data_IF_801555865123
#
_entry.id   IF_801555865123
#
_cell.length_a   1.000
_cell.length_b   1.000
_cell.length_c   1.000
_cell.angle_alpha   90.00
_cell.angle_beta   90.00
_cell.angle_gamma   90.00
#
_symmetry.space_group_name_H-M   'P 1'
#
loop_
_entity.id
_entity.type
_entity.pdbx_description
1 polymer ?
#
# COMPACT_ATOMS: atom_id res chain seq x y z
N UNK A 1 1.49 -17.14 51.29
CA UNK A 1 0.00 -16.85 51.36
C UNK A 1 -0.25 -17.53 50.15
N UNK A 2 -0.95 -18.82 49.55
CA UNK A 2 -1.37 -18.74 48.84
C UNK A 2 -2.90 -18.48 48.04
N UNK A 3 -3.09 -17.70 47.20
CA UNK A 3 -4.34 -17.87 46.52
C UNK A 3 -5.13 -18.58 45.74
N UNK A 4 -6.00 -19.67 46.64
CA UNK A 4 -7.06 -19.84 45.22
C UNK A 4 -7.75 -19.75 44.99
N UNK A 5 -7.96 -19.24 43.56
CA UNK A 5 -9.38 -18.57 43.05
C UNK A 5 -10.02 -19.55 42.63
N UNK A 6 -11.15 -19.70 43.09
CA UNK A 6 -12.34 -20.58 42.51
C UNK A 6 -12.79 -20.36 41.23
N UNK A 7 -12.81 -20.64 40.80
CA UNK A 7 -13.70 -20.64 38.93
C UNK A 7 -15.18 -21.09 39.01
N UNK A 8 -16.20 -20.08 39.20
CA UNK A 8 -17.39 -20.29 38.84
C UNK A 8 -17.54 -21.22 37.85
N UNK A 9 -17.67 -22.78 37.71
CA UNK A 9 -18.45 -23.32 36.46
C UNK A 9 -20.13 -22.72 36.20
N UNK A 10 -19.92 -21.43 35.35
CA UNK A 10 -21.24 -21.65 34.85
C UNK A 10 -21.93 -22.22 33.83
N UNK A 11 -22.99 -22.63 34.55
CA UNK A 11 -24.33 -23.32 33.50
C UNK A 11 -24.22 -22.69 32.13
N UNK A 12 -23.85 -23.68 30.93
CA UNK A 12 -24.11 -23.26 30.31
C UNK A 12 -25.41 -23.40 29.53
N UNK A 13 -26.80 -22.92 29.41
CA UNK A 13 -27.71 -23.30 28.67
C UNK A 13 -27.18 -23.32 27.09
N UNK A 14 -27.05 -24.74 26.59
CA UNK A 14 -26.56 -25.08 25.16
C UNK A 14 -28.42 -24.80 24.48
N UNK A 15 -28.60 -23.53 23.74
CA UNK A 15 -29.84 -23.61 23.00
C UNK A 15 -29.88 -24.43 21.74
N UNK A 16 -30.53 -25.50 21.27
CA UNK A 16 -30.81 -26.37 20.21
C UNK A 16 -30.33 -25.53 19.05
N UNK A 17 -29.94 -26.07 18.37
CA UNK A 17 -29.51 -26.08 16.90
C UNK A 17 -30.79 -26.08 15.90
N UNK A 18 -31.52 -24.64 15.65
CA UNK A 18 -32.25 -24.83 14.66
C UNK A 18 -32.41 -26.31 13.91
N UNK A 19 -33.63 -27.04 13.29
CA UNK A 19 -33.88 -27.59 12.64
C UNK A 19 -33.62 -27.73 11.43
N UNK A 20 -32.65 -28.61 10.63
CA UNK A 20 -31.93 -28.11 9.21
C UNK A 20 -33.67 -28.03 8.78
N UNK A 21 -33.30 -27.09 7.53
CA UNK A 21 -34.28 -26.78 6.62
C UNK A 21 -34.19 -27.88 5.34
N UNK A 22 -35.53 -28.32 5.38
CA UNK A 22 -35.73 -29.46 4.63
C UNK A 22 -35.65 -28.98 3.27
N UNK A 23 -34.76 -29.19 2.14
CA UNK A 23 -34.53 -28.88 1.32
C UNK A 23 -35.89 -29.70 0.43
N UNK A 24 -36.72 -28.96 0.25
CA UNK A 24 -38.00 -29.64 -0.79
C UNK A 24 -36.97 -29.57 -2.08
N UNK A 25 -36.78 -30.61 -2.80
CA UNK A 25 -35.97 -30.97 -4.14
C UNK A 25 -36.65 -30.68 -5.05
N UNK A 26 -36.49 -29.51 -5.57
CA UNK A 26 -36.87 -28.49 -6.64
C UNK A 26 -36.45 -29.47 -7.39
N UNK A 27 -36.91 -30.21 -8.20
CA UNK A 27 -36.75 -31.19 -9.50
C UNK A 27 -36.27 -29.93 -10.73
N UNK A 28 -34.99 -29.68 -11.11
CA UNK A 28 -34.93 -28.44 -12.11
C UNK A 28 -34.96 -29.67 -13.46
N UNK A 29 -35.66 -30.32 -13.76
CA UNK A 29 -36.07 -31.24 -14.98
C UNK A 29 -37.02 -30.77 -16.13
N UNK A 30 -36.51 -30.73 -16.94
CA UNK A 30 -37.01 -30.62 -18.31
C UNK A 30 -38.78 -30.93 -18.47
N UNK A 31 -39.74 -30.71 -17.96
CA UNK A 31 -41.23 -31.21 -17.96
C UNK A 31 -41.63 -30.90 -19.16
N UNK A 32 -41.39 -32.41 -19.94
CA UNK A 32 -41.72 -32.74 -21.64
C UNK A 32 -43.54 -33.30 -21.25
N UNK A 33 -44.02 -32.55 -21.77
CA UNK A 33 -45.44 -32.13 -21.23
C UNK A 33 -46.03 -33.64 -22.15
N UNK A 34 -46.40 -34.76 -21.40
CA UNK A 34 -47.05 -35.71 -22.06
C UNK A 34 -48.55 -35.59 -23.52
N UNK A 35 -48.38 -36.41 -24.40
CA UNK A 35 -48.64 -35.92 -25.76
C UNK A 35 -50.54 -36.75 -25.69
N UNK A 36 -51.47 -35.94 -25.41
CA UNK A 36 -52.58 -36.47 -25.36
C UNK A 36 -52.92 -36.47 -27.34
N UNK A 37 -53.99 -37.26 -27.24
CA UNK A 37 -54.40 -37.98 -28.31
C UNK A 37 -55.55 -36.68 -28.45
N UNK A 38 -55.80 -36.33 -30.21
CA UNK A 38 -56.09 -35.09 -30.76
C UNK A 38 -57.17 -35.00 -31.31
N UNK A 39 -58.19 -34.06 -30.84
CA UNK A 39 -59.23 -33.43 -31.44
C UNK A 39 -59.33 -32.59 -32.69
N UNK A 40 -60.15 -32.91 -33.52
CA UNK A 40 -59.88 -32.06 -34.92
C UNK A 40 -60.06 -30.25 -34.81
N UNK A 41 -59.48 -29.84 -34.21
CA UNK A 41 -59.84 -28.31 -33.95
C UNK A 41 -58.20 -27.85 -33.63
N UNK A 42 -56.99 -29.06 -33.19
CA UNK A 42 -56.11 -28.36 -32.86
C UNK A 42 -54.77 -27.83 -33.68
N UNK A 43 -55.18 -28.00 -35.47
CA UNK A 43 -54.19 -27.75 -35.82
C UNK A 43 -53.79 -26.41 -36.49
N UNK A 44 -54.92 -25.14 -36.27
CA UNK A 44 -54.72 -24.18 -36.39
C UNK A 44 -53.77 -23.74 -35.17
N UNK A 45 -54.13 -23.67 -33.74
CA UNK A 45 -52.86 -23.58 -32.52
C UNK A 45 -51.74 -24.23 -32.70
N UNK A 46 -51.65 -25.25 -33.60
CA UNK A 46 -50.38 -25.72 -33.88
C UNK A 46 -49.72 -25.07 -34.08
N UNK A 47 -49.97 -24.47 -35.61
CA UNK A 47 -49.37 -23.74 -36.82
C UNK A 47 -48.89 -22.08 -36.37
N UNK A 48 -49.92 -21.73 -35.22
CA UNK A 48 -49.77 -20.47 -34.90
C UNK A 48 -48.67 -20.63 -33.77
N UNK A 49 -48.63 -21.30 -33.31
CA UNK A 49 -47.86 -21.58 -31.97
C UNK A 49 -45.87 -21.91 -32.55
N UNK A 50 -46.11 -22.99 -33.33
CA UNK A 50 -44.79 -22.74 -34.75
C UNK A 50 -44.42 -21.53 -35.17
N UNK A 51 -45.39 -20.93 -36.33
CA UNK A 51 -45.09 -19.32 -36.20
C UNK A 51 -44.30 -18.82 -34.99
N UNK A 52 -45.37 -18.99 -33.89
CA UNK A 52 -44.20 -17.94 -32.76
C UNK A 52 -43.24 -18.09 -33.01
N UNK A 53 -42.85 -19.66 -32.77
CA UNK A 53 -41.61 -20.11 -32.23
C UNK A 53 -40.52 -19.54 -33.37
N UNK A 54 -40.94 -19.95 -34.74
CA UNK A 54 -39.78 -19.59 -35.64
C UNK A 54 -39.50 -18.09 -35.55
N UNK A 55 -40.52 -17.20 -35.67
CA UNK A 55 -40.63 -15.78 -35.09
C UNK A 55 -39.28 -15.50 -34.07
N UNK A 56 -39.54 -16.05 -32.70
CA UNK A 56 -38.84 -16.11 -31.79
C UNK A 56 -37.14 -16.33 -31.91
N UNK A 57 -37.33 -17.64 -32.70
CA UNK A 57 -35.74 -18.09 -33.16
C UNK A 57 -35.55 -16.61 -33.91
N UNK A 58 -35.68 -16.56 -35.01
CA UNK A 58 -35.37 -15.47 -36.15
C UNK A 58 -35.07 -14.32 -35.21
N UNK A 59 -35.33 -13.96 -34.38
CA UNK A 59 -35.22 -12.57 -33.29
C UNK A 59 -34.01 -13.00 -32.24
N UNK A 60 -33.91 -14.15 -31.88
CA UNK A 60 -32.66 -15.14 -31.26
C UNK A 60 -31.28 -15.16 -31.91
N UNK A 61 -31.59 -15.33 -32.92
CA UNK A 61 -30.31 -16.01 -34.47
C UNK A 61 -29.74 -14.44 -34.57
N UNK A 62 -30.66 -13.29 -34.87
CA UNK A 62 -30.22 -12.03 -35.37
C UNK A 62 -29.49 -11.43 -34.07
N UNK A 63 -29.93 -11.18 -33.07
CA UNK A 63 -29.21 -10.73 -31.99
C UNK A 63 -27.94 -11.52 -31.84
N UNK A 64 -27.95 -13.01 -31.81
CA UNK A 64 -26.40 -13.59 -31.67
C UNK A 64 -25.54 -13.60 -33.14
N UNK A 65 -26.13 -13.42 -33.71
CA UNK A 65 -25.38 -12.49 -35.12
C UNK A 65 -24.89 -11.34 -34.80
N UNK A 66 -25.24 -10.48 -34.17
CA UNK A 66 -24.81 -8.97 -33.87
C UNK A 66 -23.82 -8.88 -32.69
N UNK A 67 -24.01 -10.15 -31.77
CA UNK A 67 -23.30 -10.27 -30.74
C UNK A 67 -22.06 -10.87 -31.28
N UNK A 68 -22.35 -11.59 -32.20
CA UNK A 68 -21.02 -12.06 -32.86
C UNK A 68 -19.92 -11.13 -33.72
N UNK A 69 -20.82 -10.38 -33.95
CA UNK A 69 -20.05 -9.19 -35.11
C UNK A 69 -19.67 -8.42 -34.64
N UNK A 70 -20.41 -7.99 -32.88
CA UNK A 70 -19.59 -7.05 -32.22
C UNK A 70 -18.20 -7.53 -31.76
N UNK A 71 -18.40 -8.85 -31.28
CA UNK A 71 -17.27 -9.47 -30.17
C UNK A 71 -17.05 -11.17 -30.55
N UNK A 72 -16.25 -11.88 -31.71
CA UNK A 72 -16.22 -13.34 -31.72
C UNK A 72 -16.36 -14.06 -30.48
N UNK A 73 -15.54 -13.60 -29.37
CA UNK A 73 -15.45 -14.32 -28.01
C UNK A 73 -16.33 -14.04 -27.11
N UNK A 74 -17.38 -13.50 -27.26
CA UNK A 74 -18.62 -13.42 -26.66
C UNK A 74 -19.34 -14.44 -25.46
N UNK A 75 -18.85 -15.81 -26.29
CA UNK A 75 -19.24 -16.80 -25.45
C UNK A 75 -17.97 -17.80 -25.56
N UNK A 76 -17.27 -17.32 -25.33
CA UNK A 76 -15.96 -18.43 -25.15
C UNK A 76 -15.76 -18.10 -23.39
N UNK A 77 -16.32 -18.72 -22.53
CA UNK A 77 -16.61 -18.13 -21.12
C UNK A 77 -15.09 -19.01 -20.54
N UNK A 78 -14.78 -20.15 -21.29
CA UNK A 78 -14.01 -20.96 -21.01
C UNK A 78 -12.46 -20.25 -20.80
N UNK A 79 -12.24 -19.42 -21.73
CA UNK A 79 -10.95 -18.67 -22.23
C UNK A 79 -10.97 -17.51 -20.84
N UNK A 80 -12.04 -17.07 -20.50
CA UNK A 80 -12.09 -16.10 -19.39
C UNK A 80 -11.86 -16.76 -18.58
N UNK A 81 -11.90 -17.76 -17.97
CA UNK A 81 -12.30 -18.73 -16.65
C UNK A 81 -10.78 -19.24 -16.60
N UNK A 82 -10.08 -19.49 -17.19
CA UNK A 82 -8.58 -20.02 -17.67
C UNK A 82 -7.65 -18.81 -17.17
N UNK A 83 -7.81 -17.65 -17.96
CA UNK A 83 -7.49 -16.56 -17.71
C UNK A 83 -7.32 -16.06 -16.12
N UNK A 84 -8.83 -15.78 -15.28
CA UNK A 84 -8.53 -15.80 -13.86
C UNK A 84 -8.22 -16.90 -13.20
N UNK A 85 -7.81 -17.85 -13.60
CA UNK A 85 -7.53 -19.31 -12.78
C UNK A 85 -6.11 -19.24 -12.94
N UNK A 86 -5.50 -19.15 -14.32
CA UNK A 86 -3.76 -18.90 -14.09
C UNK A 86 -3.45 -17.23 -13.55
N UNK A 87 -4.36 -16.20 -13.68
CA UNK A 87 -3.70 -15.42 -12.75
C UNK A 87 -3.92 -15.31 -11.33
N UNK A 88 -4.61 -15.92 -10.71
CA UNK A 88 -4.52 -16.42 -9.21
C UNK A 88 -3.70 -17.75 -9.21
N UNK A 89 -3.75 -18.39 -9.75
CA UNK A 89 -2.02 -19.70 -10.06
C UNK A 89 -0.90 -18.61 -9.57
N UNK A 90 -0.62 -17.77 -10.59
CA UNK A 90 0.58 -16.97 -10.82
C UNK A 90 0.80 -16.17 -9.22
N UNK A 91 -0.41 -15.15 -8.78
CA UNK A 91 -0.27 -14.38 -7.55
C UNK A 91 -0.06 -15.39 -6.39
N UNK A 92 -0.45 -16.71 -6.41
CA UNK A 92 -0.68 -17.65 -5.55
C UNK A 92 1.13 -18.31 -5.47
N UNK A 93 1.45 -18.75 -6.24
CA UNK A 93 3.09 -18.39 -6.42
C UNK A 93 4.26 -17.54 -6.40
N UNK A 94 3.65 -16.42 -6.62
CA UNK A 94 4.05 -15.02 -6.24
C UNK A 94 4.39 -14.97 -4.66
N UNK A 95 2.76 -15.70 -4.34
CA UNK A 95 3.11 -15.21 -2.87
C UNK A 95 4.07 -16.22 -2.24
N UNK A 96 3.91 -17.76 -2.96
CA UNK A 96 4.64 -18.66 -2.03
C UNK A 96 6.05 -18.88 -2.01
N UNK A 97 6.75 -17.75 -3.36
CA UNK A 97 7.94 -17.96 -3.46
C UNK A 97 8.35 -16.48 -2.37
N UNK A 98 7.78 -15.29 -2.20
CA UNK A 98 8.10 -14.21 -1.09
C UNK A 98 7.99 -15.07 0.11
N UNK A 99 6.99 -16.00 0.65
CA UNK A 99 6.92 -16.83 1.52
C UNK A 99 8.08 -17.53 2.07
N UNK A 100 8.41 -18.01 0.61
CA UNK A 100 9.62 -18.70 1.18
C UNK A 100 10.99 -17.97 1.34
N UNK A 101 11.28 -16.37 0.65
CA UNK A 101 12.43 -15.60 0.69
C UNK A 101 12.33 -15.34 2.12
N UNK A 102 11.00 -14.76 2.76
CA UNK A 102 11.06 -14.35 4.37
C UNK A 102 11.42 -15.62 5.27
N UNK A 103 11.00 -16.81 4.99
CA UNK A 103 11.82 -17.70 5.90
C UNK A 103 13.08 -17.70 5.85
N UNK A 104 13.62 -17.49 4.67
CA UNK A 104 15.36 -17.87 4.49
C UNK A 104 16.06 -16.40 4.98
N UNK A 105 15.45 -15.28 4.94
CA UNK A 105 15.79 -14.19 6.06
C UNK A 105 15.78 -14.19 7.26
N UNK A 106 16.79 -13.76 7.64
CA UNK A 106 17.02 -14.02 9.44
C UNK A 106 16.03 -12.97 9.90
N UNK A 107 15.34 -13.58 11.11
CA UNK A 107 14.03 -12.35 11.08
C UNK A 107 14.43 -11.39 12.14
N UNK A 108 15.63 -10.71 12.82
CA UNK A 108 16.15 -9.86 13.69
C UNK A 108 16.92 -9.27 12.86
N UNK A 109 17.68 -9.50 12.23
CA UNK A 109 19.23 -9.08 11.21
C UNK A 109 18.85 -7.51 11.49
N UNK A 110 18.03 -7.44 10.32
CA UNK A 110 17.51 -6.29 9.97
C UNK A 110 17.23 -4.75 10.81
N UNK A 111 16.89 -5.47 11.86
CA UNK A 111 16.67 -4.81 12.60
C UNK A 111 17.91 -4.07 13.62
N UNK A 112 18.89 -5.52 13.77
CA UNK A 112 19.88 -5.41 14.66
C UNK A 112 20.94 -3.75 13.90
N UNK A 113 20.88 -4.69 12.40
CA UNK A 113 21.88 -3.49 11.62
C UNK A 113 21.15 -2.10 11.42
N UNK A 114 19.56 -2.05 11.36
CA UNK A 114 19.20 -0.66 11.52
C UNK A 114 19.43 -0.23 13.11
N UNK A 115 19.24 -1.07 14.30
CA UNK A 115 20.08 -0.39 15.37
C UNK A 115 21.46 0.19 15.70
N UNK A 116 22.25 -0.65 15.41
CA UNK A 116 23.45 -0.63 14.41
C UNK A 116 23.79 1.14 14.21
N UNK A 117 23.45 1.39 13.48
CA UNK A 117 23.73 2.66 12.46
C UNK A 117 22.97 3.27 12.80
N UNK A 118 21.78 3.68 13.61
CA UNK A 118 21.09 4.42 15.13
C UNK A 118 22.09 4.65 16.01
N UNK A 119 22.95 3.84 16.93
CA UNK A 119 23.78 4.06 17.04
C UNK A 119 25.11 4.74 17.17
N UNK A 120 25.58 4.07 15.50
CA UNK A 120 26.80 5.12 14.78
C UNK A 120 26.44 6.36 15.00
N UNK A 121 25.57 6.92 14.64
CA UNK A 121 24.90 8.38 14.57
C UNK A 121 24.98 9.43 15.76
N UNK A 122 24.19 8.49 17.04
CA UNK A 122 24.47 8.98 18.23
C UNK A 122 25.93 9.09 18.80
N UNK A 123 26.29 8.02 18.65
CA UNK A 123 27.89 8.52 19.01
C UNK A 123 28.92 9.64 18.56
N UNK A 124 28.17 9.57 17.28
CA UNK A 124 28.82 10.58 15.82
C UNK A 124 28.38 11.83 16.61
N UNK A 125 27.31 12.11 17.33
CA UNK A 125 26.68 13.33 18.32
C UNK A 125 27.09 13.91 19.43
N UNK A 126 27.43 12.43 20.36
CA UNK A 126 28.21 12.26 21.67
C UNK A 126 29.95 12.86 21.31
N UNK A 127 30.24 12.36 20.12
CA UNK A 127 31.76 12.64 20.00
C UNK A 127 32.01 14.48 19.38
N UNK A 128 30.89 14.79 18.85
CA UNK A 128 30.80 16.39 17.77
C UNK A 128 30.42 17.18 19.45
N UNK A 129 29.39 16.73 20.35
CA UNK A 129 29.35 17.69 21.47
C UNK A 129 30.54 17.77 22.51
N UNK A 130 30.74 16.82 22.80
CA UNK A 130 32.62 16.56 23.62
C UNK A 130 32.99 17.67 22.93
N UNK A 131 33.47 17.77 21.44
CA UNK A 131 34.62 18.57 20.78
C UNK A 131 34.21 19.93 20.88
N UNK A 132 32.90 19.83 20.50
CA UNK A 132 32.32 21.71 21.32
C UNK A 132 32.91 22.32 22.79
N UNK A 133 32.48 21.42 23.61
CA UNK A 133 32.84 21.83 25.12
C UNK A 133 34.26 21.47 25.38
N UNK A 134 34.94 20.78 24.55
CA UNK A 134 36.86 21.13 24.52
C UNK A 134 36.60 22.31 23.98
N UNK A 135 36.50 22.82 23.14
CA UNK A 135 36.44 24.26 22.01
C UNK A 135 36.08 25.42 22.85
N UNK A 136 34.86 25.42 23.56
CA UNK A 136 34.45 26.58 24.70
C UNK A 136 35.57 26.60 25.05
N UNK A 137 36.00 25.65 26.33
CA UNK A 137 37.25 25.76 27.09
C UNK A 137 38.19 25.97 26.62
N UNK A 138 38.89 25.66 25.61
CA UNK A 138 40.00 26.40 24.88
C UNK A 138 39.71 28.01 24.46
N UNK A 139 38.73 27.65 23.66
CA UNK A 139 38.42 29.51 23.25
C UNK A 139 38.43 30.47 24.69
N UNK A 140 38.20 30.13 26.33
CA UNK A 140 37.96 30.28 27.61
C UNK A 140 39.66 31.15 27.80
N UNK A 141 40.42 30.22 27.53
CA UNK A 141 41.84 30.28 27.68
C UNK A 141 42.39 31.04 26.40
N UNK A 142 42.02 30.49 25.25
CA UNK A 142 43.27 31.36 24.15
C UNK A 142 42.19 32.22 23.34
N UNK A 143 40.58 32.62 23.62
CA UNK A 143 40.08 33.78 22.81
C UNK A 143 40.63 34.83 22.06
N UNK A 144 41.73 35.20 22.73
CA UNK A 144 42.17 36.38 22.13
C UNK A 144 43.32 36.19 21.24
N UNK A 145 43.30 34.65 20.88
CA UNK A 145 44.15 34.44 19.67
C UNK A 145 43.77 34.35 18.15
N UNK A 146 44.22 34.39 17.03
CA UNK A 146 43.26 34.23 16.18
C UNK A 146 43.49 32.94 15.67
N UNK A 147 42.16 32.49 15.53
CA UNK A 147 41.46 31.65 14.98
C UNK A 147 41.16 30.76 13.68
N UNK A 148 42.68 30.47 12.91
CA UNK A 148 42.73 29.78 11.78
C UNK A 148 41.82 28.46 11.45
N UNK A 149 40.79 28.71 10.23
CA UNK A 149 40.45 27.82 10.22
C UNK A 149 40.08 26.94 8.78
N UNK A 150 40.57 26.01 8.68
CA UNK A 150 40.91 24.85 7.26
C UNK A 150 39.33 24.93 6.76
N UNK A 151 39.54 24.68 5.05
CA UNK A 151 38.57 25.00 4.51
C UNK A 151 37.75 23.91 4.70
N UNK A 152 37.90 22.18 5.13
CA UNK A 152 37.40 21.21 5.41
C UNK A 152 37.16 21.20 6.59
N UNK A 153 37.20 21.61 7.86
CA UNK A 153 36.62 22.13 8.89
C UNK A 153 35.26 22.93 8.82
N UNK A 154 35.26 24.25 7.47
CA UNK A 154 34.27 24.55 7.14
C UNK A 154 32.93 23.86 6.57
N UNK A 155 33.30 23.13 6.06
CA UNK A 155 32.57 22.19 4.99
C UNK A 155 31.44 21.41 5.92
N UNK A 156 32.62 20.78 7.42
CA UNK A 156 32.02 20.03 8.33
C UNK A 156 31.26 20.75 9.28
N UNK A 157 31.55 22.36 9.23
CA UNK A 157 30.48 22.72 9.96
C UNK A 157 29.28 23.30 9.21
N UNK A 158 29.23 23.23 8.26
CA UNK A 158 27.71 24.01 7.48
C UNK A 158 27.34 22.44 7.32
N UNK A 159 27.83 21.28 7.35
CA UNK A 159 27.33 20.08 7.33
C UNK A 159 26.65 19.61 8.67
N UNK A 160 27.43 20.15 9.76
CA UNK A 160 26.73 19.65 11.06
C UNK A 160 25.44 20.46 10.96
N UNK A 161 25.56 21.60 11.10
CA UNK A 161 24.81 22.88 10.73
C UNK A 161 23.11 22.52 9.83
N UNK A 162 23.25 21.81 8.98
CA UNK A 162 22.35 21.21 7.72
C UNK A 162 21.84 20.04 8.56
N UNK A 163 22.26 19.30 9.47
CA UNK A 163 21.87 18.07 10.21
C UNK A 163 20.37 18.59 11.59
N UNK A 164 21.08 19.66 12.07
CA UNK A 164 20.91 20.32 13.04
C UNK A 164 19.78 20.98 12.40
N UNK A 165 19.65 21.67 11.82
CA UNK A 165 18.37 22.29 10.99
C UNK A 165 17.15 20.91 10.86
N UNK A 166 17.84 19.97 10.05
CA UNK A 166 16.58 18.76 9.75
C UNK A 166 16.35 18.55 11.13
N UNK A 167 16.66 18.09 11.92
CA UNK A 167 16.40 17.13 13.16
C UNK A 167 15.48 18.20 13.75
N UNK A 168 16.00 20.16 13.71
CA UNK A 168 15.17 20.57 14.34
C UNK A 168 13.68 21.11 13.31
N UNK A 169 13.39 20.69 12.21
CA UNK A 169 12.28 20.75 11.11
C UNK A 169 11.75 19.54 11.41
N UNK A 170 11.76 18.15 11.35
CA UNK A 170 11.61 16.88 12.08
C UNK A 170 10.50 17.17 13.21
N UNK A 171 11.69 18.16 14.71
CA UNK A 171 11.30 18.04 16.08
C UNK A 171 9.95 18.91 15.71
N UNK A 172 9.68 20.10 15.18
CA UNK A 172 8.89 20.80 15.06
C UNK A 172 7.44 19.95 14.28
N UNK A 173 8.16 19.43 13.25
CA UNK A 173 6.71 18.82 12.62
C UNK A 173 5.97 17.72 13.65
N UNK A 174 7.19 17.15 15.01
CA UNK A 174 6.76 15.98 15.72
C UNK A 174 5.66 17.07 16.72
N UNK A 175 6.33 17.72 16.85
CA UNK A 175 5.72 19.16 18.02
C UNK A 175 4.07 19.01 17.26
N UNK A 176 4.29 19.30 16.70
CA UNK A 176 2.67 20.10 15.49
C UNK A 176 1.76 18.35 15.56
N UNK A 177 2.03 17.36 15.55
CA UNK A 177 2.04 16.07 15.41
C UNK A 177 1.46 15.42 16.86
N UNK A 178 1.66 15.88 17.83
CA UNK A 178 1.86 15.54 19.36
C UNK A 178 0.39 15.91 19.67
N UNK A 179 -0.30 14.76 19.85
CA UNK A 179 -1.23 14.91 20.44
C UNK A 179 -1.90 15.25 21.83
N UNK A 180 -0.74 15.37 22.84
CA UNK A 180 -0.60 15.72 23.84
C UNK A 180 -0.60 17.27 24.28
N UNK A 181 -0.22 17.85 23.05
CA UNK A 181 -0.05 19.53 22.70
C UNK A 181 -1.05 19.94 21.94
N UNK A 182 -1.44 19.17 20.82
CA UNK A 182 -2.55 20.21 20.26
C UNK A 182 -4.02 20.14 20.54
N UNK A 183 -4.27 19.87 22.14
CA UNK A 183 -5.30 20.02 22.88
C UNK A 183 -6.96 19.58 21.96
N UNK A 184 -7.98 20.42 21.84
CA UNK A 184 -8.79 20.11 21.35
C UNK A 184 -8.68 19.30 19.67
N UNK A 185 -8.06 19.96 18.94
CA UNK A 185 -7.70 19.32 17.92
C UNK A 185 -6.91 17.84 18.03
N UNK A 186 -6.32 17.62 19.33
CA UNK A 186 -5.40 16.38 19.13
C UNK A 186 -6.36 15.06 18.72
N UNK A 187 -7.21 15.01 19.00
CA UNK A 187 -8.60 13.44 18.85
C UNK A 187 -8.71 13.66 17.27
N UNK A 188 -8.78 14.96 16.64
CA UNK A 188 -9.18 14.65 15.05
C UNK A 188 -7.69 14.66 14.38
N UNK A 189 -6.57 14.95 14.73
CA UNK A 189 -5.22 14.83 13.97
C UNK A 189 -4.72 13.14 14.07
N UNK A 190 -5.17 12.77 15.43
CA UNK A 190 -4.87 10.94 15.89
C UNK A 190 -5.69 10.48 14.74
N UNK A 191 -7.13 10.62 14.72
CA UNK A 191 -7.93 9.87 14.20
C UNK A 191 -7.74 10.02 12.42
N UNK A 192 -7.50 11.23 11.62
CA UNK A 192 -6.77 11.28 10.16
C UNK A 192 -5.73 10.74 9.99
N UNK A 193 -4.63 10.43 11.50
CA UNK A 193 -3.46 9.68 10.98
C UNK A 193 -4.24 7.53 10.97
N UNK A 194 -4.84 7.49 11.79
CA UNK A 194 -5.18 5.81 12.16
C UNK A 194 -5.23 5.65 10.79
N UNK A 195 -5.57 5.53 9.90
CA UNK A 195 -6.05 5.17 8.46
C UNK A 195 -5.01 4.87 7.51
N UNK A 196 -3.73 6.11 7.50
CA UNK A 196 -2.15 5.53 7.38
C UNK A 196 -1.36 4.36 7.87
N UNK A 197 -1.99 4.66 9.36
CA UNK A 197 -0.83 3.48 9.85
C UNK A 197 -1.14 2.07 9.49
N UNK A 198 -0.26 1.58 9.26
CA UNK A 198 -0.36 -0.23 8.98
C UNK A 198 -1.21 -1.21 9.49
N UNK A 199 -0.91 -0.68 11.00
CA UNK A 199 -1.45 -1.72 12.15
C UNK A 199 -2.90 -1.57 11.94
N UNK A 200 -3.63 -0.64 11.39
CA UNK A 200 -5.05 -0.22 11.27
C UNK A 200 -5.83 -0.38 10.14
N UNK A 201 -4.59 -0.87 9.19
CA UNK A 201 -5.24 -1.46 7.82
C UNK A 201 -4.89 -0.30 6.57
N UNK A 202 -3.94 0.40 7.27
CA UNK A 202 -3.64 1.21 5.88
C UNK A 202 -2.80 0.71 4.70
N UNK A 203 -2.78 1.15 3.38
CA UNK A 203 -2.06 0.23 2.34
C UNK A 203 -0.62 0.13 2.77
N UNK A 204 0.17 -1.12 2.49
CA UNK A 204 1.55 -1.08 2.59
C UNK A 204 2.58 -0.39 1.68
N UNK A 205 1.78 0.14 0.32
CA UNK A 205 1.99 1.19 -0.56
C UNK A 205 2.92 2.42 0.11
N UNK A 206 1.63 2.87 1.34
CA UNK A 206 1.75 4.22 1.42
C UNK A 206 3.20 3.87 2.88
N UNK A 207 3.08 2.86 3.78
CA UNK A 207 4.27 2.79 4.19
C UNK A 207 5.84 2.52 3.95
N UNK A 208 5.83 2.33 2.96
CA UNK A 208 7.17 1.65 1.92
C UNK A 208 7.61 2.86 1.67
N UNK A 209 6.42 4.01 0.83
CA UNK A 209 7.06 5.22 1.05
C UNK A 209 7.29 6.19 1.58
N UNK A 210 6.83 6.39 2.95
CA UNK A 210 7.05 6.64 4.47
C UNK A 210 8.68 6.33 4.73
N UNK A 211 8.85 5.01 4.52
CA UNK A 211 10.25 4.37 6.02
C UNK A 211 11.72 3.96 3.82
N UNK A 212 10.93 4.57 2.67
CA UNK A 212 12.36 4.88 1.89
C UNK A 212 12.16 6.07 1.10
N UNK A 213 12.73 7.15 1.86
CA UNK A 213 13.08 8.27 1.17
C UNK A 213 14.43 7.51 0.05
N UNK A 214 13.81 7.24 -1.03
CA UNK A 214 14.83 7.08 -2.50
C UNK A 214 15.58 8.17 -2.10
N UNK A 215 17.15 7.65 -2.45
CA UNK A 215 18.09 8.95 -2.80
C UNK A 215 17.64 9.67 -3.46
N UNK A 216 17.55 11.17 -3.39
CA UNK A 216 16.65 11.84 -4.32
C UNK A 216 18.08 12.53 -5.44
N UNK A 217 18.89 11.68 -6.24
CA UNK A 217 19.24 11.54 -7.37
C UNK A 217 18.66 12.44 -8.11
N UNK A 218 17.43 12.60 -8.39
CA UNK A 218 17.16 13.75 -9.60
C UNK A 218 17.42 14.84 -9.69
N UNK A 219 17.19 15.55 -7.80
CA UNK A 219 17.42 16.89 -7.53
C UNK A 219 18.94 17.28 -7.71
N UNK A 220 20.02 16.11 -7.89
CA UNK A 220 21.37 16.52 -8.17
C UNK A 220 21.43 17.22 -9.58
N UNK A 221 20.71 16.15 -10.23
CA UNK A 221 20.97 16.94 -11.92
C UNK A 221 20.15 18.13 -12.18
N UNK A 222 19.27 18.32 -11.74
CA UNK A 222 18.45 19.58 -12.05
C UNK A 222 19.02 20.76 -11.37
N UNK A 223 19.83 20.84 -10.38
CA UNK A 223 20.32 22.11 -9.77
C UNK A 223 22.15 21.67 -10.83
N UNK A 224 22.39 21.15 -11.36
CA UNK A 224 23.92 21.02 -11.87
C UNK A 224 23.38 21.57 -13.38
N UNK A 225 22.40 21.11 -14.53
CA UNK A 225 21.57 21.82 -15.00
C UNK A 225 21.16 23.34 -15.22
N UNK A 226 20.75 23.50 -13.92
CA UNK A 226 20.46 24.89 -13.51
C UNK A 226 21.96 25.61 -13.19
N UNK A 227 22.70 25.31 -13.32
CA UNK A 227 24.62 25.99 -12.74
C UNK A 227 25.00 26.08 -13.75
N UNK A 228 24.59 25.20 -15.17
CA UNK A 228 25.42 25.23 -16.32
C UNK A 228 24.65 26.02 -16.96
N UNK A 229 23.30 26.36 -16.87
CA UNK A 229 22.82 27.44 -17.55
C UNK A 229 22.73 29.11 -17.46
N UNK A 230 23.13 29.21 -16.09
CA UNK A 230 23.51 30.17 -15.36
C UNK A 230 24.84 30.31 -15.71
N UNK A 231 26.09 29.50 -15.96
CA UNK A 231 27.47 29.73 -16.35
C UNK A 231 27.16 29.88 -17.82
N UNK A 232 26.55 29.68 -18.55
CA UNK A 232 26.43 29.43 -20.16
C UNK A 232 25.84 31.17 -20.47
N UNK A 233 24.69 31.47 -19.61
CA UNK A 233 23.95 32.94 -19.51
C UNK A 233 25.42 34.32 -19.35
N UNK A 234 25.67 33.79 -18.10
CA UNK A 234 26.87 34.55 -17.60
C UNK A 234 28.11 34.89 -18.96
N UNK A 235 28.43 33.74 -19.51
CA UNK A 235 29.37 34.06 -20.72
C UNK A 235 29.00 34.23 -21.95
N UNK A 236 27.60 34.01 -22.34
CA UNK A 236 26.86 35.42 -23.49
C UNK A 236 26.95 36.52 -22.81
N UNK A 237 26.68 37.06 -21.99
CA UNK A 237 26.20 38.14 -21.11
C UNK A 237 28.00 39.22 -21.00
N UNK A 238 29.15 38.38 -21.29
CA UNK A 238 30.39 38.84 -20.91
C UNK A 238 31.19 38.83 -22.50
N UNK A 239 30.65 37.97 -23.68
CA UNK A 239 30.47 38.46 -25.29
C UNK A 239 29.76 39.39 -25.65
N UNK A 240 29.41 39.94 -25.06
CA UNK A 240 28.18 40.96 -25.87
C UNK A 240 28.50 42.24 -25.27
N UNK A 241 29.45 42.17 -24.43
CA UNK A 241 29.95 43.65 -23.93
C UNK A 241 31.43 44.00 -24.63
#
# INVERSE_FOLDING_TARGET
MAFSMKLSVGKGKKKPLGAPFATAAKQYGLALPKKDEVSSGFNVRRVGAEAARSLQQSQVDKVRAQALAEDASVFDYDAVYDDMKSARESEADKRATKREEEKKKPKYISTLLQQAKIREVENERIRERRLLNERKADDVMYGDKEKLVSASYKRKLQEMQRWDAEDARLAAMEEQEDVTKQGEHAMAGFYANLNKNIAMGGSTSNARSASSEQPDEGRHTEDAIAAARARFLARKAQRKS
#
